data_IF_229263191435
#
_entry.id   IF_229263191435
#
_cell.length_a   1.000
_cell.length_b   1.000
_cell.length_c   1.000
_cell.angle_alpha   90.00
_cell.angle_beta   90.00
_cell.angle_gamma   90.00
#
_symmetry.space_group_name_H-M   'P 1'
#
loop_
_entity.id
_entity.type
_entity.pdbx_description
1 polymer ?
#
# COMPACT_ATOMS: atom_id res chain seq x y z
N UNK A 1 43.10 90.86 21.80
CA UNK A 1 42.19 90.30 22.71
C UNK A 1 41.42 88.98 21.99
N UNK A 2 42.09 87.80 21.63
CA UNK A 2 41.32 86.91 20.74
C UNK A 2 39.88 86.39 21.72
N UNK A 3 38.85 86.22 21.06
CA UNK A 3 37.91 85.65 20.89
C UNK A 3 37.23 84.65 20.11
N UNK A 4 37.99 83.61 19.52
CA UNK A 4 37.37 82.60 19.30
C UNK A 4 36.45 81.67 19.55
N UNK A 5 34.92 81.76 19.28
CA UNK A 5 34.01 80.86 19.51
C UNK A 5 33.71 79.98 18.62
N UNK A 6 33.75 78.80 18.76
CA UNK A 6 33.68 77.60 18.41
C UNK A 6 32.22 77.82 17.81
N UNK A 7 31.97 77.07 16.24
CA UNK A 7 30.15 77.21 16.08
C UNK A 7 29.91 76.07 16.96
N UNK A 8 28.39 76.91 17.30
CA UNK A 8 27.82 76.08 17.94
C UNK A 8 27.38 75.10 17.59
N UNK A 9 27.73 73.16 18.03
CA UNK A 9 27.18 72.11 16.93
C UNK A 9 26.11 72.36 17.11
N UNK A 10 25.03 72.24 16.01
CA UNK A 10 23.51 72.12 16.51
C UNK A 10 23.62 71.06 16.20
N UNK A 11 23.94 70.11 16.99
CA UNK A 11 22.59 68.61 17.46
C UNK A 11 22.09 68.63 17.84
N UNK A 12 20.94 69.25 16.56
CA UNK A 12 19.41 69.68 16.83
C UNK A 12 19.34 68.47 17.35
N UNK A 13 17.70 68.58 17.98
CA UNK A 13 16.91 67.84 18.77
C UNK A 13 16.16 67.10 17.68
N UNK A 14 16.09 65.78 17.66
CA UNK A 14 15.32 65.07 17.02
C UNK A 14 13.52 65.49 17.33
N UNK A 15 13.14 66.38 15.66
CA UNK A 15 11.93 66.27 15.83
C UNK A 15 10.70 64.97 15.83
N UNK A 16 9.59 65.17 16.16
CA UNK A 16 8.64 63.82 16.11
C UNK A 16 8.59 63.33 14.96
N UNK A 17 8.78 64.20 14.21
CA UNK A 17 8.77 63.89 12.87
C UNK A 17 9.81 62.92 12.30
N UNK A 18 10.84 62.96 12.78
CA UNK A 18 12.25 62.48 12.02
C UNK A 18 12.03 60.90 13.03
N UNK A 19 11.38 61.05 14.51
CA UNK A 19 11.24 60.01 15.13
C UNK A 19 10.44 59.00 14.39
N UNK A 20 9.09 59.25 13.78
CA UNK A 20 8.18 58.94 12.79
C UNK A 20 8.51 57.81 11.55
N UNK A 21 9.59 58.70 11.19
CA UNK A 21 10.43 58.46 9.91
C UNK A 21 11.38 57.10 10.15
N UNK A 22 11.49 57.01 11.38
CA UNK A 22 12.34 56.10 11.77
C UNK A 22 11.40 54.54 12.11
N UNK A 23 10.60 55.17 13.05
CA UNK A 23 9.38 53.97 13.48
C UNK A 23 8.79 53.46 11.63
N UNK A 24 8.81 54.00 10.99
CA UNK A 24 8.17 53.43 10.01
C UNK A 24 9.34 52.64 8.86
N UNK A 25 10.40 53.14 8.75
CA UNK A 25 11.13 52.33 8.33
C UNK A 25 12.09 51.25 9.16
N UNK A 26 11.84 51.25 10.46
CA UNK A 26 12.39 49.69 11.27
C UNK A 26 11.07 49.27 10.87
N UNK A 27 9.56 49.13 10.86
CA UNK A 27 8.61 48.14 11.04
C UNK A 27 8.27 47.56 9.47
N UNK A 28 9.11 48.63 8.52
CA UNK A 28 8.88 47.58 7.19
C UNK A 28 10.12 47.13 6.99
N UNK A 29 11.52 46.93 7.65
CA UNK A 29 12.30 46.27 7.87
C UNK A 29 12.03 44.91 8.69
N UNK A 30 11.39 45.09 9.62
CA UNK A 30 10.87 43.73 10.59
C UNK A 30 10.18 43.06 9.68
N UNK A 31 8.90 43.62 9.12
CA UNK A 31 8.38 43.05 8.00
C UNK A 31 8.91 42.63 6.85
N UNK A 32 9.52 42.83 5.97
CA UNK A 32 10.65 42.54 5.23
C UNK A 32 11.19 41.11 5.62
N UNK A 33 11.92 41.28 6.88
CA UNK A 33 13.07 40.22 7.50
C UNK A 33 11.89 39.01 7.62
N UNK A 34 11.11 39.27 8.35
CA UNK A 34 9.58 38.18 8.76
C UNK A 34 9.40 37.32 7.40
N UNK A 35 9.18 38.08 6.87
CA UNK A 35 8.50 37.23 5.44
C UNK A 35 9.56 36.84 4.49
N UNK A 36 10.73 37.05 4.76
CA UNK A 36 11.94 36.45 3.97
C UNK A 36 11.85 35.48 4.73
N UNK A 37 12.16 35.23 6.19
CA UNK A 37 12.79 34.00 6.86
C UNK A 37 11.14 32.86 6.66
N UNK A 38 10.17 33.49 6.65
CA UNK A 38 8.82 32.89 6.61
C UNK A 38 9.03 31.96 5.11
N UNK A 39 9.23 33.03 4.39
CA UNK A 39 9.29 32.05 2.76
C UNK A 39 10.21 30.96 2.85
N UNK A 40 11.89 31.24 3.72
CA UNK A 40 12.44 29.89 3.69
C UNK A 40 12.36 29.20 4.41
N UNK A 41 11.46 29.29 5.45
CA UNK A 41 11.21 28.19 5.92
C UNK A 41 10.39 27.19 5.61
N UNK A 42 8.95 28.17 4.89
CA UNK A 42 8.08 27.22 3.63
C UNK A 42 8.86 26.03 2.75
N UNK A 43 9.81 26.94 2.22
CA UNK A 43 10.78 26.44 0.70
C UNK A 43 11.65 25.04 1.49
N UNK A 44 12.07 25.15 2.70
CA UNK A 44 13.18 24.03 3.49
C UNK A 44 12.17 23.07 3.72
N UNK A 45 10.85 23.24 3.95
CA UNK A 45 9.47 22.31 4.60
C UNK A 45 9.25 21.85 3.37
N UNK A 46 9.09 22.46 2.92
CA UNK A 46 8.48 21.91 1.09
C UNK A 46 9.45 20.89 0.22
N UNK A 47 11.06 21.50 0.13
CA UNK A 47 11.89 20.31 -0.16
C UNK A 47 11.79 19.06 0.54
N UNK A 48 12.15 19.13 1.92
CA UNK A 48 11.78 17.76 2.75
C UNK A 48 10.35 16.69 2.28
N UNK A 49 9.29 17.15 2.05
CA UNK A 49 8.06 16.35 1.87
C UNK A 49 8.51 16.29 0.10
N UNK A 50 8.42 17.06 -0.80
CA UNK A 50 9.18 16.54 -2.07
C UNK A 50 10.37 15.29 -2.76
N UNK A 51 11.78 14.86 -1.18
CA UNK A 51 12.14 13.80 -1.18
C UNK A 51 11.86 12.64 -0.51
N UNK A 52 11.50 11.49 -1.40
CA UNK A 52 11.29 10.43 -0.79
C UNK A 52 12.43 9.57 -1.33
N UNK A 53 12.88 9.08 -0.61
CA UNK A 53 14.14 7.98 -0.84
C UNK A 53 14.06 6.87 -1.60
N UNK A 54 14.83 6.46 -2.32
CA UNK A 54 14.60 5.21 -3.02
C UNK A 54 13.83 4.43 -2.64
N UNK A 55 14.31 3.81 -1.45
CA UNK A 55 13.92 2.86 -0.68
C UNK A 55 12.43 2.84 0.02
N UNK A 56 11.58 4.17 -0.42
CA UNK A 56 9.90 4.12 -0.05
C UNK A 56 9.34 3.77 -1.70
N UNK A 57 10.16 4.19 -2.61
CA UNK A 57 9.60 3.87 -4.37
C UNK A 57 9.64 1.73 -3.76
N UNK A 58 10.51 1.74 -3.40
CA UNK A 58 11.10 -0.26 -3.63
C UNK A 58 10.07 -0.66 -2.61
N UNK A 59 9.59 -0.31 -1.16
CA UNK A 59 8.81 -0.89 -0.83
C UNK A 59 7.00 -0.41 -1.28
N UNK A 60 6.76 0.16 -2.21
CA UNK A 60 5.94 0.29 -3.00
C UNK A 60 5.25 -0.56 -4.04
N UNK A 61 6.37 -0.50 -4.84
CA UNK A 61 7.01 -2.03 -5.86
C UNK A 61 6.67 -3.27 -4.93
N UNK A 62 7.20 -3.38 -4.01
CA UNK A 62 7.12 -4.67 -3.30
C UNK A 62 5.81 -4.81 -2.85
N UNK A 63 4.97 -4.48 -2.52
CA UNK A 63 3.67 -4.50 -1.99
C UNK A 63 2.54 -5.25 -2.86
N UNK A 64 2.79 -5.19 -4.34
CA UNK A 64 1.96 -6.26 -4.97
C UNK A 64 2.38 -7.35 -5.37
N UNK A 65 3.86 -7.44 -5.22
CA UNK A 65 4.41 -8.59 -5.70
C UNK A 65 4.63 -9.68 -4.44
N UNK A 66 4.46 -9.27 -3.27
CA UNK A 66 4.14 -9.75 -2.38
C UNK A 66 2.51 -10.80 -2.03
N UNK A 67 1.61 -9.77 -2.39
CA UNK A 67 0.39 -9.96 -2.61
C UNK A 67 0.10 -10.73 -3.47
N UNK A 68 0.82 -11.06 -5.06
CA UNK A 68 0.99 -11.94 -6.14
C UNK A 68 1.44 -13.00 -5.92
N UNK A 69 2.76 -13.16 -4.54
CA UNK A 69 2.75 -14.68 -4.52
C UNK A 69 2.34 -15.12 -3.08
N UNK A 70 1.16 -14.63 -2.60
CA UNK A 70 0.18 -15.20 -1.82
C UNK A 70 -1.06 -15.54 -2.19
N UNK A 71 -1.52 -15.07 -3.77
CA UNK A 71 -2.70 -15.66 -4.09
C UNK A 71 -2.42 -16.89 -5.09
N UNK A 72 -0.38 -16.95 -5.65
CA UNK A 72 -0.14 -18.08 -5.99
C UNK A 72 0.14 -18.90 -5.50
N UNK A 73 0.16 -19.09 -4.17
CA UNK A 73 -0.06 -20.03 -3.01
C UNK A 73 -1.16 -20.63 -2.59
N UNK A 74 -2.21 -19.90 -2.91
CA UNK A 74 -3.11 -20.06 -2.42
C UNK A 74 -4.04 -20.85 -4.00
N UNK A 75 -3.68 -20.17 -4.86
CA UNK A 75 -4.04 -21.24 -6.33
C UNK A 75 -3.05 -22.62 -6.04
N UNK A 76 -2.38 -22.85 -5.54
CA UNK A 76 -1.54 -24.21 -5.73
C UNK A 76 -2.43 -24.97 -4.55
N UNK A 77 -2.71 -24.52 -3.59
CA UNK A 77 -3.38 -25.07 -2.44
C UNK A 77 -4.86 -25.79 -3.02
N UNK A 78 -5.52 -25.15 -3.61
CA UNK A 78 -6.94 -25.46 -4.50
C UNK A 78 -6.38 -26.38 -5.42
N UNK A 79 -5.30 -26.18 -6.13
CA UNK A 79 -5.40 -27.37 -6.88
C UNK A 79 -4.72 -28.69 -6.55
N UNK A 80 -4.23 -29.03 -5.40
CA UNK A 80 -3.69 -29.98 -4.66
C UNK A 80 -4.96 -30.78 -3.78
N UNK A 81 -5.91 -29.82 -3.82
CA UNK A 81 -7.21 -29.97 -3.09
C UNK A 81 -8.14 -30.88 -4.00
N UNK A 82 -8.16 -30.59 -5.15
CA UNK A 82 -9.05 -30.94 -6.72
C UNK A 82 -8.53 -32.18 -6.95
N UNK A 83 -7.12 -32.31 -6.98
CA UNK A 83 -6.03 -33.37 -7.14
C UNK A 83 -6.27 -34.87 -6.22
N UNK A 84 -6.23 -34.66 -4.79
CA UNK A 84 -6.77 -35.43 -3.64
C UNK A 84 -8.19 -35.72 -3.68
N UNK A 85 -9.20 -34.66 -3.98
CA UNK A 85 -10.76 -35.35 -4.19
C UNK A 85 -10.79 -36.40 -5.15
N UNK A 86 -10.22 -35.69 -6.69
CA UNK A 86 -10.44 -36.49 -7.81
C UNK A 86 -9.71 -37.85 -7.59
N UNK A 87 -9.01 -38.24 -7.31
CA UNK A 87 -8.01 -39.33 -6.78
C UNK A 87 -8.98 -40.34 -5.53
N UNK A 88 -9.80 -39.71 -4.80
CA UNK A 88 -10.42 -39.84 -3.71
C UNK A 88 -11.75 -40.67 -4.53
N UNK A 89 -12.55 -39.87 -5.13
CA UNK A 89 -13.13 -40.11 -6.16
C UNK A 89 -13.30 -41.58 -7.11
N UNK A 90 -12.43 -41.39 -7.45
CA UNK A 90 -11.77 -42.36 -8.35
C UNK A 90 -11.53 -43.94 -7.77
N UNK A 91 -10.73 -43.87 -6.51
CA UNK A 91 -10.58 -45.09 -5.30
C UNK A 91 -11.87 -45.54 -4.84
N UNK A 92 -13.09 -44.58 -4.85
CA UNK A 92 -14.56 -45.07 -4.77
C UNK A 92 -15.14 -45.55 -5.42
N UNK A 93 -15.20 -45.02 -6.99
CA UNK A 93 -15.12 -45.62 -8.36
C UNK A 93 -14.44 -47.17 -8.60
N UNK A 94 -13.77 -47.28 -8.51
CA UNK A 94 -12.92 -48.70 -8.31
C UNK A 94 -13.37 -49.34 -7.24
N UNK A 95 -13.38 -48.99 -6.23
CA UNK A 95 -14.13 -49.78 -5.27
C UNK A 95 -15.96 -50.50 -5.31
N UNK A 96 -16.41 -49.28 -5.59
CA UNK A 96 -17.91 -49.93 -6.37
C UNK A 96 -18.18 -50.63 -7.39
N UNK A 97 -16.72 -50.43 -7.97
CA UNK A 97 -16.87 -51.81 -9.28
C UNK A 97 -16.31 -52.93 -9.21
N UNK A 98 -15.61 -53.39 -8.43
CA UNK A 98 -15.44 -54.48 -7.59
C UNK A 98 -16.72 -55.04 -7.22
N UNK A 99 -17.28 -54.18 -5.80
CA UNK A 99 -18.61 -54.95 -5.49
C UNK A 99 -19.62 -55.16 -6.64
N UNK A 100 -19.78 -54.68 -7.48
CA UNK A 100 -20.77 -54.71 -8.51
C UNK A 100 -20.57 -56.14 -9.11
N UNK A 101 -19.24 -55.77 -9.59
CA UNK A 101 -18.73 -57.44 -10.15
C UNK A 101 -18.91 -58.49 -9.33
N UNK A 102 -18.42 -58.72 -8.42
CA UNK A 102 -18.76 -60.07 -6.62
C UNK A 102 -20.12 -59.93 -6.70
N UNK A 103 -20.84 -58.91 -6.76
CA UNK A 103 -22.21 -58.99 -6.55
C UNK A 103 -22.99 -59.95 -7.73
N UNK A 104 -23.02 -59.42 -9.06
CA UNK A 104 -23.06 -60.23 -10.05
C UNK A 104 -23.07 -61.83 -10.16
N UNK A 105 -21.67 -62.07 -9.71
CA UNK A 105 -20.88 -62.85 -9.72
C UNK A 105 -22.08 -64.11 -8.82
N UNK A 106 -22.19 -63.46 -7.20
CA UNK A 106 -22.99 -64.34 -6.42
C UNK A 106 -24.45 -64.44 -6.66
N UNK A 107 -25.40 -63.70 -7.29
CA UNK A 107 -26.29 -63.71 -8.24
C UNK A 107 -26.80 -64.66 -8.91
N UNK A 108 -25.31 -65.04 -10.05
CA UNK A 108 -25.44 -66.08 -10.90
C UNK A 108 -24.97 -67.47 -10.58
N UNK A 109 -24.64 -67.76 -9.18
CA UNK A 109 -23.97 -68.84 -8.61
C UNK A 109 -25.53 -69.00 -7.45
N UNK A 110 -26.02 -68.53 -7.34
CA UNK A 110 -27.99 -68.97 -6.90
C UNK A 110 -28.62 -68.82 -7.62
N UNK A 111 -28.79 -68.51 -8.59
CA UNK A 111 -30.12 -68.86 -9.16
C UNK A 111 -30.05 -70.36 -10.20
N UNK A 112 -28.71 -70.64 -10.26
CA UNK A 112 -28.58 -71.87 -11.07
C UNK A 112 -28.84 -71.62 -12.55
N UNK A 113 -28.32 -72.64 -13.64
CA UNK A 113 -28.55 -72.63 -14.69
C UNK A 113 -30.01 -71.78 -15.32
N UNK A 114 -30.75 -70.98 -15.02
CA UNK A 114 -32.18 -70.61 -15.42
C UNK A 114 -32.12 -68.69 -15.89
N UNK A 115 -31.90 -68.91 -17.01
CA UNK A 115 -32.47 -67.30 -17.32
C UNK A 115 -32.35 -66.17 -16.76
N UNK A 116 -31.21 -65.46 -16.78
CA UNK A 116 -31.52 -63.69 -16.33
C UNK A 116 -32.05 -63.32 -17.93
N UNK A 117 -33.50 -63.02 -17.80
CA UNK A 117 -33.82 -62.09 -18.87
C UNK A 117 -33.50 -60.59 -17.93
N UNK A 118 -32.23 -59.96 -19.24
CA UNK A 118 -32.25 -57.98 -19.01
C UNK A 118 -33.16 -57.66 -18.22
N UNK A 119 -32.92 -56.87 -17.19
CA UNK A 119 -33.50 -55.83 -16.51
C UNK A 119 -32.26 -54.68 -17.12
N UNK A 120 -32.70 -54.50 -18.07
CA UNK A 120 -32.18 -53.10 -18.69
C UNK A 120 -32.92 -52.22 -18.09
N UNK A 121 -32.31 -51.10 -17.19
CA UNK A 121 -33.00 -50.07 -16.59
C UNK A 121 -33.36 -49.01 -17.58
N UNK A 122 -34.02 -48.61 -18.35
CA UNK A 122 -34.30 -47.24 -18.95
C UNK A 122 -34.67 -46.40 -17.76
N UNK A 123 -33.89 -44.94 -18.04
CA UNK A 123 -33.90 -43.56 -17.48
C UNK A 123 -33.25 -43.11 -16.25
#
# INVERSE_FOLDING_TARGET
MSSDHPPSSTGGEPTLRDLDSKINTLEGGLDSKFEAEVNKQFANRFAKVNYQPPSWYAKVNNQPANGANGFAKVNNHFAEVDNQLANGFAKVDNQLAVLSDQLVHVLNHLEGPRTIRALVVTD
#
